data_IF_718823525378
#
_entry.id   IF_718823525378
#
_cell.length_a   1.000
_cell.length_b   1.000
_cell.length_c   1.000
_cell.angle_alpha   90.00
_cell.angle_beta   90.00
_cell.angle_gamma   90.00
#
_symmetry.space_group_name_H-M   'P 1'
#
loop_
_entity.id
_entity.type
_entity.pdbx_description
1 polymer ?
#
# COMPACT_ATOMS: atom_id res chain seq x y z
N UNK A 1 -7.39 1.62 -30.33
CA UNK A 1 -7.21 2.88 -29.53
C UNK A 1 -8.15 3.16 -28.40
N UNK A 2 -7.60 2.89 -27.34
CA UNK A 2 -8.04 2.90 -25.81
C UNK A 2 -8.35 4.23 -25.62
N UNK A 3 -8.67 4.51 -25.16
CA UNK A 3 -9.35 5.91 -24.31
C UNK A 3 -9.92 5.70 -23.01
N UNK A 4 -9.15 5.82 -22.21
CA UNK A 4 -8.96 5.50 -21.02
C UNK A 4 -8.92 7.26 -20.46
N UNK A 5 -10.00 7.69 -19.43
CA UNK A 5 -10.73 8.71 -18.48
C UNK A 5 -9.55 8.31 -17.14
N UNK A 6 -8.80 8.39 -16.79
CA UNK A 6 -7.75 8.06 -15.86
C UNK A 6 -8.45 9.50 -14.75
N UNK A 7 -9.33 9.36 -13.83
CA UNK A 7 -9.74 10.09 -12.97
C UNK A 7 -8.36 10.37 -11.63
N UNK A 8 -8.08 11.63 -12.39
CA UNK A 8 -6.88 12.36 -11.33
C UNK A 8 -7.38 12.71 -9.99
N UNK A 9 -7.25 12.05 -9.07
CA UNK A 9 -7.17 12.01 -7.97
C UNK A 9 -6.03 13.81 -7.18
N UNK A 10 -6.24 14.95 -7.32
CA UNK A 10 -5.85 15.98 -7.04
C UNK A 10 -4.72 15.82 -5.68
N UNK A 11 -3.12 15.44 -6.01
CA UNK A 11 -2.36 15.95 -5.12
C UNK A 11 -2.79 17.27 -4.31
N UNK A 12 -3.44 17.06 -3.20
CA UNK A 12 -3.04 18.59 -2.05
C UNK A 12 -2.23 18.70 -1.13
N UNK A 13 -1.83 19.53 -1.93
CA UNK A 13 -0.03 20.23 -1.00
C UNK A 13 -1.18 20.54 0.33
N UNK A 14 -0.73 19.90 1.67
CA UNK A 14 -1.19 20.20 2.57
C UNK A 14 -0.22 19.72 3.99
N UNK A 15 0.83 20.69 4.39
CA UNK A 15 2.03 20.50 5.09
C UNK A 15 2.22 19.25 5.88
N UNK A 16 2.98 18.31 5.36
CA UNK A 16 3.24 16.89 5.10
C UNK A 16 4.48 16.90 6.22
N UNK A 17 4.00 15.82 7.14
CA UNK A 17 5.00 15.26 8.00
C UNK A 17 5.55 14.12 6.70
N UNK A 18 6.67 14.75 6.54
CA UNK A 18 7.13 12.89 5.72
C UNK A 18 7.38 12.21 6.38
N UNK A 19 6.36 11.16 6.69
CA UNK A 19 6.47 9.52 6.89
C UNK A 19 6.92 8.98 5.58
N UNK A 20 7.96 8.23 5.37
CA UNK A 20 8.37 7.05 4.64
C UNK A 20 7.24 6.17 4.37
N UNK A 21 6.11 6.84 3.88
CA UNK A 21 5.14 5.22 3.50
C UNK A 21 5.01 5.20 2.32
N UNK A 22 5.18 3.77 1.75
CA UNK A 22 5.09 3.41 0.20
C UNK A 22 3.51 2.78 0.35
N UNK A 23 2.89 3.36 -0.21
CA UNK A 23 1.26 3.64 -0.58
C UNK A 23 1.56 2.84 -1.59
N UNK A 24 0.91 1.17 -1.93
CA UNK A 24 0.55 0.60 -3.20
C UNK A 24 -0.23 0.52 -3.47
N UNK A 25 -0.98 1.48 -3.92
CA UNK A 25 -2.32 1.94 -4.39
C UNK A 25 -2.90 1.34 -5.55
N UNK A 26 -1.58 0.65 -6.16
CA UNK A 26 -1.91 0.25 -7.73
C UNK A 26 -2.38 -1.31 -7.40
N UNK A 27 -1.65 -2.14 -6.65
CA UNK A 27 -1.89 -3.49 -6.55
C UNK A 27 -1.41 -4.28 -5.87
N UNK A 28 -1.88 -5.80 -5.97
CA UNK A 28 -1.16 -6.63 -5.22
C UNK A 28 -0.04 -7.32 -6.51
N UNK A 29 0.57 -8.13 -6.15
CA UNK A 29 1.54 -8.97 -6.67
C UNK A 29 3.32 -8.97 -7.32
N UNK A 30 3.52 -9.92 -6.39
CA UNK A 30 5.33 -9.94 -6.53
C UNK A 30 5.81 -9.88 -8.23
N UNK A 31 5.32 -10.29 -8.95
CA UNK A 31 5.19 -9.90 -10.78
C UNK A 31 5.23 -8.56 -11.09
N UNK A 32 3.66 -8.07 -10.62
CA UNK A 32 3.47 -6.57 -10.97
C UNK A 32 4.28 -5.66 -10.29
N UNK A 33 5.33 -6.13 -8.60
CA UNK A 33 6.02 -5.24 -8.27
C UNK A 33 7.42 -5.29 -9.14
N UNK A 34 7.99 -6.49 -9.71
CA UNK A 34 9.02 -6.86 -10.17
C UNK A 34 9.56 -6.20 -11.69
N UNK A 35 8.29 -5.55 -12.17
CA UNK A 35 7.79 -4.96 -13.57
C UNK A 35 7.88 -3.58 -13.30
N UNK A 36 7.76 -3.30 -11.93
CA UNK A 36 7.93 -1.42 -11.75
C UNK A 36 7.12 -0.67 -12.34
N UNK A 37 5.29 -1.62 -12.32
CA UNK A 37 4.44 -0.55 -13.15
C UNK A 37 4.39 -1.11 -13.86
N UNK A 38 5.04 -1.56 -15.46
CA UNK A 38 5.03 -1.64 -16.72
C UNK A 38 3.84 -2.89 -16.75
N UNK A 39 3.14 -3.80 -15.73
CA UNK A 39 2.41 -5.11 -15.67
C UNK A 39 1.25 -4.67 -15.84
N UNK A 40 0.43 -3.63 -16.10
CA UNK A 40 -0.71 -3.00 -16.64
C UNK A 40 -1.10 -3.49 -18.10
N UNK A 41 0.07 -3.30 -19.03
CA UNK A 41 0.32 -3.41 -19.97
C UNK A 41 0.12 -5.24 -20.69
N UNK A 42 0.73 -6.11 -19.51
CA UNK A 42 0.66 -7.41 -19.83
C UNK A 42 -0.01 -8.44 -18.88
N UNK A 43 -1.40 -7.50 -17.76
CA UNK A 43 -1.47 -7.91 -17.05
C UNK A 43 -2.55 -9.49 -16.95
N UNK A 44 -1.45 -10.78 -16.75
CA UNK A 44 -1.66 -12.12 -17.20
C UNK A 44 -1.45 -12.73 -16.38
N UNK A 45 -1.77 -12.89 -14.89
CA UNK A 45 -1.67 -13.43 -13.60
C UNK A 45 -2.79 -13.28 -12.46
N UNK A 46 -2.61 -14.18 -11.57
CA UNK A 46 -3.55 -13.96 -10.62
C UNK A 46 -3.72 -12.70 -9.92
N UNK A 47 -2.56 -11.75 -10.21
CA UNK A 47 -3.00 -10.19 -9.73
C UNK A 47 -3.44 -9.06 -10.15
N UNK A 48 -4.07 -9.72 -11.49
CA UNK A 48 -4.80 -9.00 -12.44
C UNK A 48 -5.61 -8.06 -12.13
N UNK A 49 -6.59 -8.66 -11.46
CA UNK A 49 -7.94 -7.61 -11.15
C UNK A 49 -7.61 -6.73 -10.12
N UNK A 50 -5.70 -6.35 -9.66
CA UNK A 50 -5.64 -5.61 -9.18
C UNK A 50 -5.15 -4.30 -9.76
N UNK A 51 -4.63 -4.56 -10.86
CA UNK A 51 -3.94 -3.72 -12.09
C UNK A 51 -4.95 -3.61 -13.08
N UNK A 52 -5.32 -4.53 -13.70
CA UNK A 52 -5.97 -4.27 -15.18
C UNK A 52 -6.94 -5.77 -15.16
N UNK A 53 -8.67 -5.81 -14.98
CA UNK A 53 -9.23 -6.45 -14.85
C UNK A 53 -9.44 -6.85 -16.30
N UNK A 54 -9.51 -6.11 -17.79
CA UNK A 54 -9.73 -6.44 -18.79
C UNK A 54 -8.42 -7.44 -19.32
N UNK A 55 -7.37 -7.75 -18.41
CA UNK A 55 -6.41 -8.47 -18.74
C UNK A 55 -6.64 -10.40 -18.10
N UNK A 56 -7.86 -9.76 -17.45
CA UNK A 56 -7.85 -11.60 -16.82
C UNK A 56 -8.87 -12.62 -17.74
N UNK A 57 -9.27 -11.79 -18.56
CA UNK A 57 -9.56 -12.84 -20.10
C UNK A 57 -9.07 -14.19 -20.43
N UNK A 58 -7.84 -13.71 -20.39
CA UNK A 58 -6.35 -14.25 -21.56
C UNK A 58 -6.33 -16.02 -20.50
N UNK A 59 -6.92 -15.92 -19.29
CA UNK A 59 -6.54 -16.69 -18.14
C UNK A 59 -7.64 -18.20 -18.87
N UNK A 60 -7.16 -19.39 -19.49
CA UNK A 60 -7.91 -20.40 -19.73
C UNK A 60 -8.05 -21.32 -18.38
N UNK A 61 -7.54 -21.23 -17.71
CA UNK A 61 -7.86 -22.66 -16.25
C UNK A 61 -7.86 -21.59 -14.52
N UNK A 62 -8.12 -22.43 -14.10
CA UNK A 62 -7.93 -21.75 -12.34
C UNK A 62 -6.95 -21.29 -12.11
N UNK A 63 -6.54 -20.24 -11.52
CA UNK A 63 -5.14 -20.39 -10.71
C UNK A 63 -5.26 -19.28 -9.77
N UNK A 64 -4.20 -19.53 -8.96
CA UNK A 64 -4.03 -19.09 -7.33
C UNK A 64 -2.61 -18.75 -7.38
N UNK A 65 -2.43 -17.24 -6.21
CA UNK A 65 -1.03 -16.78 -5.92
C UNK A 65 -1.50 -16.13 -4.56
N UNK A 66 0.33 -16.28 -4.28
CA UNK A 66 0.17 -16.21 -3.00
C UNK A 66 1.45 -14.93 -2.87
N UNK A 67 1.75 -13.82 -1.84
CA UNK A 67 2.58 -13.11 -2.46
C UNK A 67 3.00 -12.94 -0.81
N UNK A 68 4.25 -12.41 -0.54
CA UNK A 68 4.73 -12.78 0.77
C UNK A 68 5.83 -11.62 1.20
N UNK A 69 5.65 -10.56 1.88
CA UNK A 69 6.25 -9.13 2.01
C UNK A 69 7.27 -9.65 3.51
N UNK A 70 8.71 -9.38 2.07
CA UNK A 70 9.71 -9.80 3.29
C UNK A 70 11.02 -8.69 3.40
N UNK A 71 10.57 -7.57 2.42
CA UNK A 71 11.51 -6.26 2.73
C UNK A 71 10.56 -5.05 2.81
N UNK A 72 10.94 -5.02 4.10
CA UNK A 72 10.33 -3.72 5.20
C UNK A 72 12.20 -2.80 5.38
N UNK A 73 11.60 -1.72 4.82
CA UNK A 73 12.43 -0.69 5.30
C UNK A 73 13.17 -0.37 6.53
N UNK A 74 13.96 -0.28 6.78
CA UNK A 74 14.71 -0.71 8.12
C UNK A 74 15.73 1.13 8.22
N UNK A 75 15.36 1.73 9.70
CA UNK A 75 16.04 2.78 9.52
C UNK A 75 16.07 4.05 10.60
N UNK A 76 16.46 5.11 10.71
CA UNK A 76 15.80 6.11 11.78
C UNK A 76 15.87 7.04 10.54
N UNK A 77 15.13 8.04 10.44
CA UNK A 77 15.23 8.82 10.09
C UNK A 77 14.39 10.47 10.73
N UNK A 78 15.17 11.47 10.61
CA UNK A 78 14.84 12.65 11.51
C UNK A 78 14.11 13.98 10.90
N UNK A 79 12.78 14.54 11.56
CA UNK A 79 11.84 14.72 11.28
C UNK A 79 11.19 16.18 11.62
N UNK A 80 12.26 17.64 11.77
CA UNK A 80 12.01 18.34 12.62
C UNK A 80 12.87 18.29 13.86
N UNK A 81 12.95 18.40 15.43
CA UNK A 81 13.47 17.74 16.49
C UNK A 81 13.11 16.48 16.90
N UNK A 82 13.19 15.88 15.87
CA UNK A 82 12.17 14.21 16.49
C UNK A 82 12.93 13.31 15.74
N UNK A 83 13.32 12.21 16.38
CA UNK A 83 14.60 11.21 15.94
C UNK A 83 13.26 10.04 15.44
N UNK A 84 12.58 9.01 14.44
CA UNK A 84 12.29 8.33 14.47
C UNK A 84 12.80 6.73 13.97
N UNK A 85 12.02 5.69 14.78
CA UNK A 85 12.79 4.75 14.53
C UNK A 85 11.93 3.90 13.95
N UNK A 86 12.00 2.62 12.76
CA UNK A 86 11.30 2.18 12.26
C UNK A 86 11.74 1.09 12.16
N UNK A 87 10.65 -0.36 13.05
CA UNK A 87 11.52 -1.84 13.17
C UNK A 87 10.80 -2.52 12.24
N UNK A 88 10.95 -3.99 12.08
CA UNK A 88 10.62 -5.00 10.85
C UNK A 88 9.41 -5.39 12.00
N UNK A 89 8.49 -5.92 11.03
CA UNK A 89 7.83 -7.28 11.58
C UNK A 89 7.74 -8.21 10.32
N UNK A 90 7.85 -9.47 9.97
CA UNK A 90 7.86 -10.87 9.73
C UNK A 90 6.61 -10.64 9.42
N UNK A 91 5.18 -10.35 9.78
CA UNK A 91 4.02 -11.08 9.91
C UNK A 91 3.43 -10.14 8.29
N UNK A 92 3.49 -10.80 7.04
CA UNK A 92 3.29 -10.09 5.92
C UNK A 92 2.50 -10.73 4.99
N UNK A 93 1.73 -11.24 4.93
CA UNK A 93 0.78 -11.89 3.56
C UNK A 93 0.37 -10.51 2.90
N UNK A 94 1.37 -10.29 1.47
CA UNK A 94 1.15 -9.42 0.75
C UNK A 94 -0.04 -9.27 -0.30
N UNK A 95 -0.66 -10.91 -0.65
CA UNK A 95 -1.38 -10.84 -1.54
C UNK A 95 -1.73 -12.08 -1.48
N UNK A 96 -3.34 -12.70 -1.35
CA UNK A 96 -3.91 -13.96 -1.78
C UNK A 96 -4.91 -13.64 -3.03
N UNK A 97 -4.70 -14.51 -3.94
CA UNK A 97 -5.46 -14.23 -4.96
C UNK A 97 -5.86 -15.81 -5.59
N UNK A 98 -7.14 -15.72 -5.81
CA UNK A 98 -7.96 -16.75 -7.00
C UNK A 98 -8.85 -16.27 -8.02
N UNK A 99 -7.91 -16.70 -9.16
CA UNK A 99 -9.40 -16.72 -10.20
C UNK A 99 -9.74 -17.73 -11.30
N UNK A 100 -10.58 -17.80 -11.65
CA UNK A 100 -11.38 -19.00 -12.62
C UNK A 100 -12.04 -18.13 -13.28
N UNK A 101 -11.85 -18.92 -15.04
CA UNK A 101 -13.10 -18.79 -15.99
C UNK A 101 -14.32 -19.47 -15.35
N UNK A 102 -15.36 -18.85 -16.10
CA UNK A 102 -16.42 -19.46 -16.21
C UNK A 102 -17.60 -19.02 -17.25
N UNK A 103 -18.46 -19.56 -17.81
CA UNK A 103 -18.70 -19.77 -19.36
C UNK A 103 -20.13 -19.77 -18.58
N UNK A 104 -20.74 -18.10 -19.05
CA UNK A 104 -22.14 -17.68 -18.76
C UNK A 104 -23.30 -17.49 -20.02
N UNK A 105 -23.74 -18.61 -20.48
CA UNK A 105 -24.43 -18.45 -21.68
C UNK A 105 -23.92 -18.24 -22.88
N UNK A 106 -22.55 -19.61 -22.58
CA UNK A 106 -21.70 -19.12 -24.07
C UNK A 106 -20.56 -18.01 -24.26
N UNK A 107 -20.83 -16.89 -23.18
CA UNK A 107 -19.81 -16.11 -23.22
C UNK A 107 -18.59 -16.48 -22.25
N UNK A 108 -17.38 -16.40 -22.80
CA UNK A 108 -16.43 -16.54 -21.49
C UNK A 108 -16.35 -15.44 -20.67
N UNK A 109 -16.12 -15.70 -19.02
CA UNK A 109 -15.61 -14.37 -18.34
C UNK A 109 -14.72 -15.15 -17.54
N UNK A 110 -13.71 -14.34 -16.89
CA UNK A 110 -12.82 -15.11 -15.90
C UNK A 110 -12.86 -13.92 -14.68
N UNK A 111 -13.50 -14.33 -13.54
CA UNK A 111 -13.60 -13.92 -12.48
C UNK A 111 -12.44 -14.29 -11.41
N UNK A 112 -12.58 -13.28 -10.73
CA UNK A 112 -11.28 -13.02 -9.83
C UNK A 112 -11.26 -12.31 -8.25
N UNK A 113 -11.32 -13.09 -6.88
CA UNK A 113 -11.29 -12.47 -5.54
C UNK A 113 -9.87 -12.09 -5.37
N UNK A 114 -9.50 -11.19 -4.94
CA UNK A 114 -7.59 -10.83 -4.05
C UNK A 114 -8.20 -10.24 -2.83
N UNK A 115 -7.12 -11.11 -1.74
CA UNK A 115 -7.04 -9.63 -0.84
C UNK A 115 -5.58 -9.72 -0.93
N UNK A 116 -5.31 -8.13 -0.97
CA UNK A 116 -4.01 -7.52 -0.82
C UNK A 116 -4.09 -6.49 0.50
N UNK A 117 -2.90 -6.71 0.88
CA UNK A 117 -2.48 -5.81 1.88
C UNK A 117 -1.84 -4.30 1.19
N UNK A 118 -2.29 -3.07 0.73
CA UNK A 118 -1.76 -2.10 0.74
C UNK A 118 -0.73 -1.46 1.33
N UNK A 119 -0.84 -1.34 2.72
CA UNK A 119 -0.04 -0.82 3.67
C UNK A 119 -0.13 -1.57 5.00
N UNK A 120 1.11 -1.92 5.08
CA UNK A 120 1.47 -2.71 6.87
C UNK A 120 2.63 -1.64 7.27
N UNK A 121 1.93 -0.60 8.24
CA UNK A 121 2.98 0.51 9.05
C UNK A 121 3.19 0.01 10.19
N UNK A 122 4.80 -0.44 10.47
CA UNK A 122 5.17 -1.34 11.14
C UNK A 122 4.92 -0.58 12.95
N UNK A 123 5.07 -1.45 13.85
CA UNK A 123 4.53 -1.10 15.22
C UNK A 123 6.18 -0.90 15.79
N UNK A 124 5.98 0.43 16.06
CA UNK A 124 6.97 1.52 16.63
C UNK A 124 6.95 2.22 15.87
N UNK A 125 6.23 3.80 15.73
CA UNK A 125 6.93 4.67 16.12
C UNK A 125 7.53 5.02 16.88
N UNK A 126 8.16 5.93 17.43
CA UNK A 126 9.20 6.39 18.50
C UNK A 126 9.24 7.65 17.93
N UNK A 127 9.18 8.64 18.88
CA UNK A 127 9.27 9.98 18.82
C UNK A 127 9.94 10.42 19.67
N UNK A 128 11.17 10.38 19.76
CA UNK A 128 12.20 11.50 20.70
C UNK A 128 12.10 12.24 20.53
N UNK A 129 11.16 13.31 21.05
CA UNK A 129 11.33 15.23 21.43
C UNK A 129 12.63 15.47 21.99
N UNK A 130 13.41 16.69 21.94
CA UNK A 130 14.29 16.50 22.97
C UNK A 130 14.01 18.44 22.55
N UNK A 131 13.06 18.65 23.84
CA UNK A 131 12.76 20.12 24.56
C UNK A 131 13.89 20.14 25.01
N UNK A 132 14.41 21.50 25.08
CA UNK A 132 15.22 22.48 25.95
C UNK A 132 15.00 23.63 26.16
N UNK A 133 14.25 23.57 27.97
CA UNK A 133 13.33 24.93 28.43
C UNK A 133 14.84 25.51 29.41
N UNK A 134 14.83 26.63 29.05
CA UNK A 134 15.68 27.76 29.94
C UNK A 134 14.68 28.22 30.79
N UNK A 135 15.12 28.25 32.41
CA UNK A 135 13.75 28.33 33.16
C UNK A 135 13.96 29.76 33.97
N UNK A 136 15.08 30.40 33.61
CA UNK A 136 15.64 31.55 34.34
C UNK A 136 14.90 32.91 33.32
N UNK A 137 15.35 33.18 31.88
CA UNK A 137 14.71 33.67 31.15
C UNK A 137 15.63 34.94 30.97
N UNK A 138 16.92 34.73 31.50
CA UNK A 138 18.07 35.94 31.26
C UNK A 138 18.53 35.94 30.07
N UNK A 139 18.95 37.03 29.69
CA UNK A 139 19.40 37.47 28.54
C UNK A 139 21.11 36.63 29.13
N UNK A 140 21.37 35.88 29.14
CA UNK A 140 22.91 35.14 29.42
C UNK A 140 23.19 34.21 28.55
N UNK A 141 24.46 33.91 28.92
CA UNK A 141 25.33 32.66 27.67
C UNK A 141 24.40 31.41 28.31
N UNK A 142 23.18 31.24 28.27
CA UNK A 142 22.49 29.63 28.15
C UNK A 142 23.40 29.00 28.91
N UNK A 143 22.76 28.86 30.62
CA UNK A 143 24.07 28.18 31.16
C UNK A 143 22.98 27.04 32.08
N UNK A 144 22.71 26.28 30.94
CA UNK A 144 23.10 24.53 30.97
C UNK A 144 22.31 23.82 31.89
N UNK A 145 21.33 24.15 32.42
CA UNK A 145 20.09 23.05 33.20
C UNK A 145 18.96 22.90 31.97
N UNK A 146 19.64 22.30 31.13
CA UNK A 146 19.36 21.35 30.07
C UNK A 146 17.89 20.01 30.66
N UNK A 147 16.91 20.57 30.44
CA UNK A 147 15.71 19.39 30.84
C UNK A 147 15.55 19.00 30.20
N UNK A 148 15.79 17.01 29.50
CA UNK A 148 15.60 16.37 28.55
C UNK A 148 14.05 15.34 28.67
N UNK A 149 13.42 16.01 27.82
CA UNK A 149 11.78 15.34 27.84
C UNK A 149 11.84 14.18 27.06
N UNK A 150 12.02 13.32 27.14
CA UNK A 150 11.67 11.86 26.11
C UNK A 150 10.46 11.08 26.31
N UNK A 151 9.72 11.56 24.88
CA UNK A 151 8.48 10.79 24.98
C UNK A 151 8.74 10.34 23.98
N UNK A 152 7.91 8.98 23.85
CA UNK A 152 7.67 8.04 22.85
C UNK A 152 6.49 7.21 22.78
N UNK A 153 6.29 7.57 21.54
CA UNK A 153 4.56 7.46 21.15
C UNK A 153 5.05 6.30 20.00
N UNK A 154 3.82 4.97 19.95
CA UNK A 154 3.84 4.01 19.41
C UNK A 154 2.46 4.65 18.24
N UNK A 155 2.66 4.12 17.10
CA UNK A 155 1.22 3.59 16.05
C UNK A 155 2.16 2.79 15.45
N UNK A 156 0.64 2.25 14.99
CA UNK A 156 0.08 0.94 14.28
C UNK A 156 -0.86 1.53 13.58
N UNK A 157 -0.68 1.21 12.05
CA UNK A 157 -1.48 1.16 10.97
C UNK A 157 -1.30 0.20 9.89
N UNK A 158 -2.54 -0.40 9.71
CA UNK A 158 -2.87 -1.12 8.24
C UNK A 158 -3.90 -0.67 7.53
N UNK A 159 -3.52 -1.25 6.21
CA UNK A 159 -4.55 -0.90 4.92
C UNK A 159 -4.52 -1.91 4.52
N UNK A 160 -5.63 -2.90 4.30
CA UNK A 160 -5.87 -3.93 3.33
C UNK A 160 -7.12 -3.68 2.50
N UNK A 161 -7.24 -4.47 1.57
CA UNK A 161 -8.30 -4.48 0.77
C UNK A 161 -9.14 -6.02 0.09
N UNK A 162 -10.06 -6.52 -0.22
CA UNK A 162 -10.36 -7.11 -0.97
C UNK A 162 -11.03 -6.91 -2.22
N UNK A 163 -10.57 -7.28 -3.45
CA UNK A 163 -11.11 -6.95 -4.75
C UNK A 163 -11.55 -8.19 -5.54
N UNK A 164 -13.09 -7.59 -5.84
CA UNK A 164 -13.72 -8.61 -6.76
C UNK A 164 -13.56 -8.37 -7.99
N UNK A 165 -13.81 -8.96 -8.90
CA UNK A 165 -13.93 -8.10 -10.29
C UNK A 165 -13.70 -9.60 -11.58
N UNK A 166 -14.07 -9.38 -12.28
CA UNK A 166 -13.89 -10.47 -14.25
C UNK A 166 -13.23 -9.56 -15.12
N UNK A 167 -12.84 -9.73 -16.09
CA UNK A 167 -12.89 -9.19 -17.46
C UNK A 167 -13.47 -10.47 -18.55
N UNK A 168 -13.74 -9.88 -19.61
CA UNK A 168 -14.64 -11.09 -20.72
C UNK A 168 -14.05 -10.27 -21.90
N UNK A 169 -13.59 -11.48 -22.77
CA UNK A 169 -13.46 -10.92 -24.40
C UNK A 169 -14.67 -10.21 -25.11
N UNK A 170 -14.77 -8.98 -25.58
CA UNK A 170 -15.96 -8.28 -26.32
C UNK A 170 -15.79 -8.77 -27.48
N UNK A 171 -14.85 -8.86 -28.18
CA UNK A 171 -14.46 -8.92 -29.95
C UNK A 171 -12.85 -10.05 -29.70
N UNK A 172 -12.66 -10.06 -30.93
CA UNK A 172 -11.28 -10.59 -30.87
C UNK A 172 -10.16 -10.08 -30.19
N UNK A 173 -10.08 -9.18 -30.23
CA UNK A 173 -9.07 -7.65 -30.22
C UNK A 173 -9.01 -7.15 -29.06
N UNK A 174 -10.55 -6.71 -28.41
CA UNK A 174 -11.00 -5.98 -27.60
C UNK A 174 -11.58 -6.85 -26.38
N UNK A 175 -10.92 -6.46 -25.24
CA UNK A 175 -11.44 -6.83 -23.77
C UNK A 175 -11.77 -5.53 -23.10
N UNK A 176 -12.71 -6.34 -22.34
CA UNK A 176 -13.07 -5.61 -20.89
C UNK A 176 -13.26 -6.03 -19.82
N UNK A 177 -13.04 -5.41 -18.54
CA UNK A 177 -12.97 -6.05 -16.93
C UNK A 177 -13.51 -5.04 -16.49
N UNK A 178 -13.97 -5.40 -15.20
CA UNK A 178 -14.39 -4.23 -13.94
C UNK A 178 -13.88 -5.00 -12.59
N UNK A 179 -13.07 -4.59 -11.73
CA UNK A 179 -13.49 -4.66 -10.11
C UNK A 179 -13.93 -3.87 -9.63
N UNK A 180 -14.05 -4.49 -8.40
CA UNK A 180 -14.35 -3.05 -6.74
C UNK A 180 -13.29 -3.59 -5.90
N UNK A 181 -13.03 -2.73 -5.57
CA UNK A 181 -12.18 -2.56 -4.23
C UNK A 181 -12.69 -2.43 -3.08
N UNK A 182 -13.08 -3.05 -2.00
CA UNK A 182 -13.39 -3.04 -0.36
C UNK A 182 -11.67 -2.76 0.35
N UNK A 183 -11.53 -1.06 0.43
CA UNK A 183 -10.53 -1.22 1.86
C UNK A 183 -11.03 -1.04 3.14
N UNK A 184 -10.28 -1.88 3.84
CA UNK A 184 -10.47 -1.71 5.23
C UNK A 184 -9.21 -1.32 6.01
N UNK A 185 -9.00 -0.91 6.70
CA UNK A 185 -8.12 -0.39 8.22
C UNK A 185 -7.99 0.12 9.05
N UNK A 186 -7.08 -0.02 9.94
CA UNK A 186 -6.83 0.16 11.33
C UNK A 186 -5.76 0.80 11.64
N UNK A 187 -5.95 1.52 12.07
CA UNK A 187 -5.00 3.06 13.14
C UNK A 187 -5.17 3.11 14.41
N UNK A 188 -4.10 2.15 15.28
CA UNK A 188 -4.22 2.17 16.64
C UNK A 188 -2.81 3.55 16.89
N UNK A 189 -3.09 4.28 17.52
CA UNK A 189 -2.48 5.12 18.41
C UNK A 189 -2.13 5.11 19.99
N UNK A 190 -1.17 4.41 20.53
CA UNK A 190 -1.03 4.08 21.49
C UNK A 190 0.04 5.27 22.50
N UNK A 191 -0.34 5.90 22.91
CA UNK A 191 0.33 7.04 24.18
C UNK A 191 1.07 6.73 24.99
#
# INVERSE_FOLDING_TARGET
MCILATGAMAQQDTLIFHFPTQLNITGGGARALGMGGAFIGVSNDASAVTWNPAGLQVQEKPMMALELNTLVPRGQFLSGARVFDQKPSFDNLGMASFIAPVRLKGHAFVGALSFTRIENQFENFGSVSTLRIDPDGAADNFDSTTQTYTRTDQFRSGLEAINVGFGTPISEKISAGLAVNVHSGKAINNV
#
